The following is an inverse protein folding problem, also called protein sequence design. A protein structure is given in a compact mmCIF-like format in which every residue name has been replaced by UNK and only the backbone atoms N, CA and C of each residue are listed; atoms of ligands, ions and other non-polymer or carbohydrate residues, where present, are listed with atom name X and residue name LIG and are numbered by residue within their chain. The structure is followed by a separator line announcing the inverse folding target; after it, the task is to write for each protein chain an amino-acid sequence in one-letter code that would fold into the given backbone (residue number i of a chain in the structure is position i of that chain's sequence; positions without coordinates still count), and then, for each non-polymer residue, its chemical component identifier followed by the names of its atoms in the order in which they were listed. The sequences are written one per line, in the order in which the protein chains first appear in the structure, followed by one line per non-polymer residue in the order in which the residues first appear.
data_IF_449383391820
#
_entry.id   IF_449383391820
#
_cell.length_a   1.000
_cell.length_b   1.000
_cell.length_c   1.000
_cell.angle_alpha   90.00
_cell.angle_beta   90.00
_cell.angle_gamma   90.00
#
_symmetry.space_group_name_H-M   'P 1'
#
loop_
_entity.id
_entity.type
_entity.pdbx_description
1 polymer ?
#
# COMPACT_ATOMS: atom_id res chain seq x y z
N UNK A 1 -15.80 0.82 6.18
CA UNK A 1 -15.35 -0.91 6.28
C UNK A 1 -16.27 -1.89 6.01
N UNK A 2 -17.43 -1.86 5.25
CA UNK A 2 -18.03 -2.57 4.90
C UNK A 2 -18.25 -2.87 3.32
N UNK A 3 -17.38 -1.97 2.53
CA UNK A 3 -16.48 -2.44 1.51
C UNK A 3 -15.80 -3.52 1.46
N UNK A 4 -15.08 -3.78 2.90
CA UNK A 4 -13.48 -4.22 2.57
C UNK A 4 -14.12 -5.48 3.57
N UNK A 5 -14.83 -5.53 4.15
CA UNK A 5 -14.34 -6.64 5.18
C UNK A 5 -16.15 -8.00 4.83
N UNK A 6 -15.84 -8.83 4.59
CA UNK A 6 -16.65 -9.85 4.20
C UNK A 6 -17.08 -11.02 5.61
N UNK A 7 -18.32 -11.01 6.32
CA UNK A 7 -18.50 -11.05 7.70
C UNK A 7 -17.70 -11.20 8.82
N UNK A 8 -16.97 -9.66 8.83
CA UNK A 8 -16.37 -8.80 10.10
C UNK A 8 -14.73 -9.88 9.35
N UNK A 9 -14.71 -10.48 8.69
CA UNK A 9 -13.00 -10.90 8.16
C UNK A 9 -12.96 -9.71 7.30
N UNK A 10 -11.67 -10.08 6.77
CA UNK A 10 -10.63 -9.18 5.23
C UNK A 10 -9.89 -10.58 4.76
N UNK A 11 -9.77 -10.93 3.99
CA UNK A 11 -8.90 -11.05 2.70
C UNK A 11 -8.23 -10.43 2.15
N UNK A 12 -7.48 -9.62 2.51
CA UNK A 12 -6.63 -8.71 1.36
C UNK A 12 -5.38 -9.27 0.75
N UNK A 13 -5.14 -9.03 -0.89
CA UNK A 13 -4.11 -9.77 -1.35
C UNK A 13 -3.61 -8.94 -1.35
N UNK A 14 -1.67 -8.29 -0.82
CA UNK A 14 -1.01 -7.19 -1.74
C UNK A 14 -0.23 -7.48 -2.62
N UNK A 15 0.09 -6.57 -3.45
CA UNK A 15 0.41 -6.64 -4.85
C UNK A 15 1.33 -5.28 -5.17
N UNK A 16 1.54 -4.46 -4.32
CA UNK A 16 1.66 -2.97 -4.25
C UNK A 16 3.22 -2.91 -3.67
N UNK A 17 4.08 -4.25 -4.54
CA UNK A 17 5.29 -3.95 -4.46
C UNK A 17 6.42 -2.82 -5.38
N UNK A 18 6.49 -1.93 -4.51
CA UNK A 18 6.93 -0.78 -4.75
C UNK A 18 8.59 0.19 -3.68
N UNK A 19 8.98 -0.95 -3.96
CA UNK A 19 10.24 -1.17 -2.91
C UNK A 19 11.42 -0.49 -3.72
N UNK A 20 12.11 0.60 -2.75
CA UNK A 20 12.81 1.50 -4.11
C UNK A 20 14.13 0.65 -3.53
N UNK A 21 15.38 1.22 -4.87
CA UNK A 21 16.63 0.53 -4.55
C UNK A 21 16.79 -1.36 -3.82
N UNK A 22 15.62 -1.87 -4.69
CA UNK A 22 16.27 -3.62 -4.54
C UNK A 22 15.12 -4.33 -5.72
N UNK A 23 16.37 -4.30 -6.85
CA UNK A 23 15.91 -4.55 -8.10
C UNK A 23 15.19 -5.93 -7.95
N UNK A 24 15.92 -6.30 -7.04
CA UNK A 24 14.86 -8.20 -6.92
C UNK A 24 13.33 -8.24 -7.54
N UNK A 25 12.86 -7.49 -6.76
CA UNK A 25 11.19 -7.05 -6.77
C UNK A 25 10.60 -6.71 -7.96
N UNK A 26 11.47 -6.93 -9.39
CA UNK A 26 11.30 -6.54 -10.17
C UNK A 26 10.61 -8.04 -11.23
N UNK A 27 11.18 -9.05 -10.63
CA UNK A 27 10.84 -10.71 -11.16
C UNK A 27 9.30 -10.59 -10.19
N UNK A 28 8.31 -11.09 -11.14
CA UNK A 28 6.81 -11.25 -10.83
C UNK A 28 5.93 -10.03 -11.56
N UNK A 29 6.59 -8.81 -12.03
CA UNK A 29 5.71 -7.92 -12.06
C UNK A 29 5.97 -7.62 -13.71
N UNK A 30 6.21 -8.83 -14.24
CA UNK A 30 6.13 -8.64 -15.80
C UNK A 30 4.72 -9.06 -16.71
N UNK A 31 3.40 -9.50 -16.10
CA UNK A 31 2.71 -9.48 -16.30
C UNK A 31 1.52 -9.19 -15.29
N UNK A 32 1.63 -7.94 -14.62
CA UNK A 32 0.59 -7.37 -13.93
C UNK A 32 -0.90 -7.61 -14.43
N UNK A 33 -1.19 -7.19 -15.74
CA UNK A 33 -2.78 -7.62 -16.16
C UNK A 33 -3.51 -8.83 -16.12
N UNK A 34 -2.18 -9.98 -15.92
CA UNK A 34 -2.49 -11.22 -15.93
C UNK A 34 -2.70 -12.00 -14.15
N UNK A 35 -1.79 -11.26 -13.04
CA UNK A 35 -2.08 -11.70 -12.30
C UNK A 35 -2.91 -10.85 -11.49
N UNK A 36 -3.23 -9.58 -11.33
CA UNK A 36 -4.96 -9.09 -11.59
C UNK A 36 -5.88 -9.85 -11.88
N UNK A 37 -5.69 -10.45 -13.17
CA UNK A 37 -7.22 -10.71 -13.31
C UNK A 37 -7.23 -12.49 -12.65
N UNK A 38 -6.10 -13.02 -12.39
CA UNK A 38 -6.11 -14.18 -11.60
C UNK A 38 -6.59 -14.17 -10.25
N UNK A 39 -6.32 -13.08 -9.58
CA UNK A 39 -6.56 -12.58 -7.97
C UNK A 39 -8.11 -12.08 -8.12
N UNK A 40 -8.59 -11.16 -8.90
CA UNK A 40 -10.38 -10.76 -9.30
C UNK A 40 -11.07 -12.30 -9.27
N UNK A 41 -10.16 -13.14 -9.92
CA UNK A 41 -11.27 -14.76 -10.37
C UNK A 41 -11.26 -15.64 -9.07
N UNK A 42 -10.58 -15.22 -8.13
CA UNK A 42 -10.09 -15.91 -7.00
C UNK A 42 -11.29 -15.34 -5.47
N UNK A 43 -11.17 -13.86 -6.01
CA UNK A 43 -12.05 -13.33 -5.13
C UNK A 43 -11.64 -12.33 -3.76
N UNK A 44 -10.92 -12.42 -3.60
CA UNK A 44 -10.39 -11.39 -2.42
C UNK A 44 -11.38 -10.58 -1.82
N UNK A 45 -11.77 -10.15 -0.40
CA UNK A 45 -12.11 -9.24 -0.27
C UNK A 45 -12.01 -7.66 -0.48
N UNK A 46 -10.53 -7.75 -0.79
CA UNK A 46 -9.91 -6.73 -1.32
C UNK A 46 -8.29 -6.85 -1.84
N UNK A 47 -7.75 -5.92 -2.49
CA UNK A 47 -6.43 -6.15 -3.59
C UNK A 47 -5.95 -5.05 -3.20
N UNK A 48 -4.35 -4.47 -2.56
CA UNK A 48 -3.88 -3.75 -2.19
C UNK A 48 -2.58 -3.95 -3.00
N UNK A 49 -2.57 -2.14 -3.56
CA UNK A 49 -2.26 -1.92 -4.94
C UNK A 49 -1.59 -0.61 -4.45
N UNK A 50 -0.08 -0.67 -5.54
CA UNK A 50 0.23 0.83 -5.54
C UNK A 50 -0.75 1.77 -6.97
N UNK A 51 -0.10 3.28 -6.95
CA UNK A 51 -1.10 3.94 -8.14
C UNK A 51 -1.08 3.86 -9.08
N UNK A 52 0.42 3.17 -9.80
CA UNK A 52 0.90 2.73 -11.29
C UNK A 52 0.04 1.39 -12.00
N UNK A 53 -0.51 1.34 -11.25
CA UNK A 53 -1.00 -0.67 -11.60
C UNK A 53 -2.53 -0.75 -10.61
N UNK A 54 -2.93 0.79 -10.20
CA UNK A 54 -4.33 0.25 -9.72
C UNK A 54 -5.63 0.38 -10.63
N UNK A 55 -5.30 1.10 -12.35
CA UNK A 55 -6.33 1.01 -13.77
C UNK A 55 -6.62 0.00 -13.98
N UNK A 56 -5.67 -1.20 -13.78
CA UNK A 56 -5.87 -3.06 -14.25
C UNK A 56 -7.18 -3.07 -13.19
N UNK A 57 -7.45 -3.07 -12.01
CA UNK A 57 -8.47 -3.14 -10.98
C UNK A 57 -9.97 -2.38 -11.47
N UNK A 58 -9.64 -1.53 -11.35
CA UNK A 58 -10.84 -0.08 -11.71
C UNK A 58 -11.19 -0.13 -12.74
N UNK A 59 -10.65 -0.32 -14.10
CA UNK A 59 -11.56 -0.05 -15.55
C UNK A 59 -12.13 -1.34 -15.33
N UNK A 60 -12.06 -2.82 -14.43
CA UNK A 60 -12.88 -3.46 -14.55
C UNK A 60 -14.21 -3.20 -14.24
N UNK A 61 -15.10 -3.96 -15.44
CA UNK A 61 -16.43 -3.21 -14.95
C UNK A 61 -17.18 -3.74 -13.88
N UNK A 62 -18.80 -3.45 -13.38
CA UNK A 62 -19.08 -4.02 -12.54
C UNK A 62 -18.58 -4.15 -11.37
N UNK A 63 -19.77 -3.84 -9.58
CA UNK A 63 -19.65 -3.74 -8.61
C UNK A 63 -18.94 -5.23 -7.74
N UNK A 64 -18.70 -6.69 -8.49
CA UNK A 64 -18.61 -7.35 -7.33
C UNK A 64 -16.75 -8.03 -7.04
N UNK A 65 -16.36 -6.61 -8.32
CA UNK A 65 -14.64 -6.75 -8.14
C UNK A 65 -14.53 -6.71 -6.76
N UNK A 66 -12.89 -7.09 -6.16
CA UNK A 66 -12.19 -6.70 -5.30
C UNK A 66 -12.24 -5.64 -4.73
N UNK A 67 -12.34 -4.95 -3.70
CA UNK A 67 -12.63 -3.58 -3.10
C UNK A 67 -10.32 -3.35 -3.25
N UNK A 68 -10.26 -1.61 -3.73
CA UNK A 68 -9.07 -1.44 -4.02
C UNK A 68 -8.90 -0.86 -2.51
N UNK A 69 -7.30 -1.19 -1.85
CA UNK A 69 -6.53 -0.93 -0.64
C UNK A 69 -5.25 -0.33 -1.56
N UNK A 70 -5.18 1.00 -1.40
CA UNK A 70 -4.23 1.77 -2.02
C UNK A 70 -2.92 2.25 -0.98
N UNK A 71 -1.61 1.88 -1.27
CA UNK A 71 -0.22 2.10 -0.55
C UNK A 71 -0.46 3.68 -1.57
N UNK A 72 -0.09 4.94 -0.71
CA UNK A 72 0.25 6.27 -0.74
C UNK A 72 2.13 6.37 -0.23
N UNK A 73 2.38 5.56 0.45
CA UNK A 73 3.79 6.15 0.56
C UNK A 73 5.11 4.71 0.20
N UNK A 74 6.30 4.94 0.14
CA UNK A 74 7.11 3.72 -0.60
C UNK A 74 8.20 3.71 0.50
N UNK A 75 8.90 3.37 0.76
CA UNK A 75 10.98 3.20 1.08
C UNK A 75 11.36 2.50 0.73
N UNK A 76 12.89 2.38 0.98
CA UNK A 76 13.73 1.43 0.65
C UNK A 76 14.28 0.70 1.82
N UNK A 77 13.57 0.08 2.80
CA UNK A 77 14.03 -0.86 3.62
C UNK A 77 14.24 -2.47 3.31
N UNK A 78 13.70 -2.72 2.12
CA UNK A 78 13.63 -4.25 1.60
C UNK A 78 15.03 -5.01 1.53
N UNK A 79 16.20 -4.50 1.74
CA UNK A 79 16.96 -4.61 1.08
C UNK A 79 18.12 -5.63 1.65
N UNK A 80 18.81 -7.07 1.16
CA UNK A 80 19.52 -7.94 1.77
C UNK A 80 20.75 -7.12 2.33
N UNK A 81 21.47 -5.85 2.38
CA UNK A 81 22.48 -5.08 2.46
C UNK A 81 21.89 -3.57 3.27
N UNK A 82 21.96 -3.63 4.37
CA UNK A 82 21.35 -2.08 4.72
C UNK A 82 22.12 -0.82 3.91
N UNK A 83 21.06 -0.05 3.42
CA UNK A 83 21.73 1.22 2.74
C UNK A 83 22.22 2.24 3.60
N UNK A 84 23.24 2.94 3.16
CA UNK A 84 23.53 4.40 3.86
C UNK A 84 22.44 5.57 4.07
N UNK A 85 21.88 5.70 3.60
CA UNK A 85 20.28 6.25 4.31
C UNK A 85 19.15 5.35 3.77
N UNK A 86 18.29 5.44 5.28
CA UNK A 86 16.77 4.66 5.08
C UNK A 86 16.13 5.73 5.31
N UNK A 87 14.67 5.52 4.10
CA UNK A 87 13.86 6.66 4.08
C UNK A 87 12.19 5.82 3.87
N UNK A 88 11.49 6.86 4.51
CA UNK A 88 9.65 6.27 4.31
C UNK A 88 9.48 7.54 3.97
N UNK A 89 8.83 7.89 2.55
CA UNK A 89 7.73 9.09 1.90
C UNK A 89 7.02 8.80 1.60
N UNK A 90 5.84 9.83 1.80
CA UNK A 90 4.63 9.67 1.15
C UNK A 90 4.89 9.80 -0.50
N UNK A 91 4.32 9.85 -1.87
CA UNK A 91 3.96 9.37 -2.71
C UNK A 91 3.40 11.00 -3.18
N UNK A 92 2.84 11.35 -2.37
CA UNK A 92 2.19 13.02 -2.81
C UNK A 92 2.02 13.62 -1.05
N UNK A 93 3.15 14.63 -0.59
CA UNK A 93 3.34 15.12 0.17
C UNK A 93 2.17 15.91 1.01
N UNK A 94 1.90 17.02 -0.33
CA UNK A 94 0.83 18.02 -0.38
C UNK A 94 -0.79 17.38 0.21
N UNK A 95 -1.01 16.87 -0.84
CA UNK A 95 -2.17 16.03 -0.99
C UNK A 95 -2.60 14.46 -1.15
N UNK A 96 -1.67 13.69 0.01
CA UNK A 96 -2.05 12.18 -0.43
C UNK A 96 -2.68 11.38 -0.79
N UNK A 97 -3.97 11.97 -0.30
CA UNK A 97 -5.41 10.78 -0.89
C UNK A 97 -5.74 10.89 -2.09
N UNK A 98 -4.88 12.17 -2.94
CA UNK A 98 -6.12 12.50 -4.23
C UNK A 98 -5.82 11.69 -5.34
N UNK A 99 -5.00 10.78 -5.16
CA UNK A 99 -5.13 9.57 -6.32
C UNK A 99 -5.80 8.31 -5.29
N UNK A 100 -6.23 8.16 -4.38
CA UNK A 100 -7.07 7.24 -3.68
C UNK A 100 -8.28 7.46 -4.05
N UNK A 101 -8.46 8.93 -4.12
CA UNK A 101 -9.93 9.31 -4.49
C UNK A 101 -10.13 9.36 -5.68
N UNK A 102 -9.50 9.45 -6.63
CA UNK A 102 -9.27 9.26 -8.05
C UNK A 102 -9.83 8.30 -8.47
N UNK A 103 -9.73 7.20 -7.86
CA UNK A 103 -9.00 5.83 -7.89
C UNK A 103 -10.03 5.15 -7.22
N UNK A 104 -11.38 5.92 -6.81
CA UNK A 104 -12.38 5.00 -5.68
C UNK A 104 -11.66 4.04 -4.86
N UNK A 105 -10.46 4.08 -4.46
CA UNK A 105 -9.89 3.35 -3.31
C UNK A 105 -10.83 2.66 -2.16
N UNK A 106 -11.11 2.05 -1.17
CA UNK A 106 -11.88 1.95 -0.48
C UNK A 106 -11.03 1.58 1.27
N UNK A 107 -10.07 1.91 0.90
CA UNK A 107 -9.06 2.25 2.27
C UNK A 107 -7.80 2.74 1.18
N UNK A 108 -7.12 3.37 2.03
CA UNK A 108 -5.62 3.92 1.81
C UNK A 108 -4.86 2.82 3.19
N UNK A 109 -3.51 2.83 2.40
CA UNK A 109 -2.50 1.68 3.49
C UNK A 109 -1.50 2.43 3.53
N UNK A 110 -0.55 2.89 4.57
CA UNK A 110 0.71 3.25 4.91
C UNK A 110 1.48 2.81 5.62
N UNK A 111 3.20 2.61 5.00
CA UNK A 111 4.17 1.01 6.19
C UNK A 111 4.76 1.92 7.76
N UNK A 112 4.56 1.61 8.63
CA UNK A 112 5.48 1.34 9.67
C UNK A 112 6.19 0.68 9.84
N UNK A 113 7.29 0.96 9.42
CA UNK A 113 8.85 0.23 8.96
C UNK A 113 9.90 0.53 10.77
N UNK A 114 10.01 -0.38 11.40
CA UNK A 114 10.78 -0.87 12.58
C UNK A 114 12.05 -1.75 11.93
N UNK A 115 13.25 -0.63 12.10
CA UNK A 115 14.70 -1.67 11.86
C UNK A 115 15.45 -1.61 13.05
N UNK A 116 16.36 -2.45 13.23
CA UNK A 116 17.19 -2.12 14.17
C UNK A 116 18.09 -1.36 14.00
N UNK A 117 18.51 -0.08 14.94
CA UNK A 117 19.14 0.88 14.81
C UNK A 117 18.79 1.58 13.52
N UNK A 118 17.54 2.16 13.50
CA UNK A 118 17.29 3.03 12.17
C UNK A 118 15.78 4.06 12.88
N UNK A 119 16.45 4.47 14.48
CA UNK A 119 15.15 5.20 14.64
C UNK A 119 14.71 6.45 14.06
N UNK A 120 15.36 6.89 12.62
CA UNK A 120 14.79 8.39 12.05
C UNK A 120 13.70 7.91 11.06
N UNK A 121 13.97 6.58 10.51
CA UNK A 121 12.76 5.67 9.66
C UNK A 121 11.78 5.74 10.46
N UNK A 122 11.81 4.95 11.57
CA UNK A 122 10.32 4.83 12.30
C UNK A 122 9.93 6.20 12.72
N UNK A 123 10.88 7.09 13.13
CA UNK A 123 10.22 8.58 12.88
C UNK A 123 9.43 9.27 11.62
N UNK A 124 9.87 8.74 10.35
CA UNK A 124 9.31 9.24 9.21
C UNK A 124 7.95 8.47 8.89
N UNK A 125 8.27 7.31 9.17
CA UNK A 125 6.65 6.45 9.22
C UNK A 125 5.31 7.12 10.14
N UNK A 126 5.97 7.44 11.46
CA UNK A 126 5.10 8.13 12.02
C UNK A 126 4.75 9.38 11.59
N UNK A 127 5.45 10.51 11.36
CA UNK A 127 5.29 11.57 10.77
C UNK A 127 3.89 11.17 9.42
N UNK A 128 4.52 10.54 8.43
CA UNK A 128 3.71 10.02 7.32
C UNK A 128 1.91 9.51 8.05
N UNK A 129 1.80 8.87 9.09
CA UNK A 129 0.68 8.27 9.70
C UNK A 129 0.51 9.39 10.13
N UNK A 130 0.46 9.88 10.98
CA UNK A 130 -0.19 11.20 11.49
C UNK A 130 -0.66 12.52 10.18
N UNK A 131 0.21 12.50 9.07
CA UNK A 131 -0.20 13.70 8.23
C UNK A 131 -1.40 13.10 7.66
N UNK A 132 -1.41 11.80 7.33
CA UNK A 132 -2.35 11.15 6.55
C UNK A 132 -3.72 10.87 7.19
N UNK A 133 -3.81 10.54 8.57
CA UNK A 133 -4.62 10.29 9.47
C UNK A 133 -5.35 11.90 9.42
N UNK A 134 -4.83 12.74 9.51
CA UNK A 134 -5.89 14.19 9.00
C UNK A 134 -6.81 14.42 7.92
N UNK A 135 -6.01 14.11 6.80
CA UNK A 135 -7.14 13.81 5.49
C UNK A 135 -7.86 12.70 5.59
N UNK A 136 -7.52 11.33 5.94
CA UNK A 136 -8.57 10.35 6.27
C UNK A 136 -9.60 10.46 6.98
N UNK A 137 -9.71 11.43 7.84
CA UNK A 137 -10.74 12.31 8.67
C UNK A 137 -11.54 12.81 8.08
N UNK A 138 -10.55 14.06 7.41
CA UNK A 138 -11.72 14.73 6.49
C UNK A 138 -12.37 14.41 4.93
N UNK A 139 -12.37 13.32 5.09
CA UNK A 139 -12.43 12.58 3.63
C UNK A 139 -13.17 11.31 3.54
N UNK A 140 -13.44 10.79 5.17
CA UNK A 140 -13.97 9.65 5.60
C UNK A 140 -13.53 8.29 4.75
N UNK A 141 -12.00 8.71 4.35
CA UNK A 141 -11.43 7.27 4.10
C UNK A 141 -10.86 6.48 4.91
N UNK A 142 -10.84 5.49 5.07
CA UNK A 142 -10.12 4.63 6.10
C UNK A 142 -8.69 4.59 5.90
N UNK A 143 -7.67 4.27 7.34
CA UNK A 143 -6.40 4.11 7.42
C UNK A 143 -6.42 3.02 7.13
N UNK A 144 -5.37 2.05 6.89
CA UNK A 144 -4.49 0.94 7.38
C UNK A 144 -2.99 1.62 7.70
N UNK A 145 -2.84 0.73 8.63
CA UNK A 145 -1.37 1.26 9.11
C UNK A 145 -0.14 -0.26 8.73
N UNK A 146 0.56 -0.50 8.75
CA UNK A 146 0.95 -1.74 7.61
C UNK A 146 2.31 -1.97 8.73
N UNK A 147 2.69 -2.63 10.09
CA UNK A 147 3.58 -2.41 10.84
C UNK A 147 4.30 -3.79 10.70
N UNK A 148 5.82 -3.84 10.01
CA UNK A 148 6.68 -4.28 9.53
C UNK A 148 8.33 -4.28 10.30
N UNK A 149 8.00 -5.37 11.40
CA UNK A 149 9.15 -5.82 12.52
C UNK A 149 10.06 -6.46 11.63
N UNK A 150 11.45 -5.98 11.42
CA UNK A 150 12.05 -6.27 10.46
C UNK A 150 13.34 -6.97 11.55
N UNK A 151 13.83 -8.33 11.15
CA UNK A 151 14.89 -9.28 11.83
C UNK A 151 16.19 -8.52 11.87
N UNK A 152 17.12 -8.43 13.03
CA UNK A 152 18.25 -7.99 12.18
C UNK A 152 18.71 -8.44 11.32
N UNK A 153 19.58 -8.04 10.52
CA UNK A 153 20.31 -8.93 9.57
C UNK A 153 22.05 -9.76 10.12
#
# INVERSE_FOLDING_TARGET
MNRLFGRARCLDVAIDHGVCNEPSFLEGLEDMAGVVAQLVAAGPDAIQMNYGQADLLQSLPGKNKPALVMRIDMGNPYNKTRHRSMWAILQNEAEPLIGALEMDAACVVVNLFMLPDEPDLFRQCVHNIARVRADCERYGLPLMIEPLAMLPN
#
